data_IF_189567183751
#
_entry.id   IF_189567183751
#
_cell.length_a   1.000
_cell.length_b   1.000
_cell.length_c   1.000
_cell.angle_alpha   90.00
_cell.angle_beta   90.00
_cell.angle_gamma   90.00
#
_symmetry.space_group_name_H-M   'P 1'
#
loop_
_entity.id
_entity.type
_entity.pdbx_description
1 polymer ?
#
# COMPACT_ATOMS: atom_id res chain seq x y z
N UNK A 1 -9.15 -2.89 -6.47
CA UNK A 1 -9.10 -3.52 -5.40
C UNK A 1 -7.84 -4.92 -5.82
N UNK A 2 -7.15 -4.94 -4.56
CA UNK A 2 -6.04 -5.72 -5.08
C UNK A 2 -6.49 -7.37 -5.17
N UNK A 3 -7.45 -7.65 -4.73
CA UNK A 3 -7.83 -9.26 -5.39
C UNK A 3 -8.00 -9.48 -6.81
N UNK A 4 -8.30 -8.56 -7.96
CA UNK A 4 -8.30 -8.38 -9.30
C UNK A 4 -7.10 -8.63 -9.68
N UNK A 5 -5.54 -8.39 -9.39
CA UNK A 5 -4.73 -7.74 -9.88
C UNK A 5 -3.98 -9.26 -9.52
N UNK A 6 -4.37 -9.67 -7.82
CA UNK A 6 -3.72 -11.25 -7.76
C UNK A 6 -4.28 -12.56 -8.39
N UNK A 7 -5.83 -12.34 -8.92
CA UNK A 7 -5.93 -13.33 -10.10
C UNK A 7 -5.39 -13.37 -11.58
N UNK A 8 -4.63 -12.00 -12.03
CA UNK A 8 -4.46 -12.18 -13.44
C UNK A 8 -3.41 -12.94 -13.27
N UNK A 9 -3.18 -13.77 -15.10
CA UNK A 9 -2.29 -14.75 -14.81
C UNK A 9 -0.79 -14.57 -14.93
N UNK A 10 -0.79 -13.28 -15.32
CA UNK A 10 0.66 -12.45 -15.35
C UNK A 10 1.13 -12.19 -13.84
N UNK A 11 0.51 -12.06 -12.66
CA UNK A 11 0.71 -11.85 -11.21
C UNK A 11 1.14 -13.48 -10.43
N UNK A 12 -0.48 -13.90 -11.07
CA UNK A 12 -0.64 -14.90 -9.62
C UNK A 12 0.38 -16.48 -9.99
N UNK A 13 1.10 -16.28 -11.44
CA UNK A 13 2.40 -17.62 -11.10
C UNK A 13 3.67 -17.15 -10.75
N UNK A 14 3.26 -16.03 -10.01
CA UNK A 14 4.98 -15.42 -8.80
C UNK A 14 4.71 -15.48 -7.74
N UNK A 15 3.11 -15.32 -7.13
CA UNK A 15 2.81 -15.56 -5.98
C UNK A 15 2.50 -16.72 -4.75
N UNK A 16 3.40 -16.71 -3.99
CA UNK A 16 2.87 -17.90 -3.31
C UNK A 16 1.65 -17.41 -1.78
N UNK A 17 1.02 -18.17 -1.28
CA UNK A 17 -0.33 -18.21 -0.33
C UNK A 17 0.57 -17.01 0.95
N UNK A 18 1.74 -16.91 1.39
CA UNK A 18 2.73 -15.77 2.82
C UNK A 18 2.12 -14.01 1.22
N UNK A 19 2.58 -14.35 0.38
CA UNK A 19 2.70 -13.44 -0.67
C UNK A 19 0.86 -12.81 -0.96
N UNK A 20 0.25 -13.61 -1.04
CA UNK A 20 -1.39 -13.36 -1.46
C UNK A 20 -1.79 -12.96 0.16
N UNK A 21 -1.57 -13.41 1.32
CA UNK A 21 -1.85 -12.86 2.38
C UNK A 21 -1.40 -11.58 2.55
N UNK A 22 0.11 -11.21 2.86
CA UNK A 22 0.65 -10.10 2.98
C UNK A 22 0.06 -8.83 1.82
N UNK A 23 -0.37 -9.43 0.84
CA UNK A 23 -0.99 -8.42 -0.44
C UNK A 23 -2.50 -7.92 0.22
N UNK A 24 -3.02 -9.15 0.68
CA UNK A 24 -4.80 -8.60 1.20
C UNK A 24 -4.10 -8.17 2.31
N UNK A 25 -3.49 -8.22 3.13
CA UNK A 25 -3.65 -7.66 4.40
C UNK A 25 -2.96 -5.80 4.47
N UNK A 26 -1.89 -5.76 3.39
CA UNK A 26 -1.17 -4.36 2.90
C UNK A 26 -2.29 -3.62 2.57
N UNK A 27 -3.68 -4.14 1.39
CA UNK A 27 -4.30 -3.94 1.05
C UNK A 27 -5.59 -2.82 2.07
N UNK A 28 -6.19 -4.04 3.07
CA UNK A 28 -6.93 -3.98 4.14
C UNK A 28 -6.26 -2.72 5.12
N UNK A 29 -4.87 -2.29 5.08
CA UNK A 29 -4.35 -1.77 6.06
C UNK A 29 -3.73 -0.67 5.59
N UNK A 30 -3.54 -0.41 4.28
CA UNK A 30 -2.83 0.70 3.60
C UNK A 30 -3.19 2.30 3.99
N UNK A 31 -4.68 2.38 4.71
CA UNK A 31 -5.26 3.67 5.33
C UNK A 31 -5.45 3.92 6.41
N UNK A 32 -5.23 2.91 7.32
CA UNK A 32 -5.88 2.93 8.66
C UNK A 32 -5.15 3.49 9.45
N UNK A 33 -6.20 4.23 10.44
CA UNK A 33 -6.10 5.43 11.22
C UNK A 33 -5.91 6.20 10.17
N UNK A 34 -6.43 6.43 9.26
CA UNK A 34 -5.88 8.21 8.35
C UNK A 34 -7.27 9.01 9.05
N UNK A 35 -6.24 10.17 9.17
CA UNK A 35 -6.86 11.63 9.78
C UNK A 35 -8.07 12.13 9.11
N UNK A 36 -8.22 11.93 7.59
CA UNK A 36 -8.75 12.07 6.46
C UNK A 36 -7.65 13.89 6.17
N UNK A 37 -6.98 14.24 6.35
CA UNK A 37 -5.92 15.14 6.22
C UNK A 37 -4.62 14.60 4.84
N UNK A 38 -3.69 15.29 4.04
CA UNK A 38 -2.50 14.75 3.55
C UNK A 38 -1.04 15.20 4.15
N UNK A 39 -0.55 14.32 3.75
CA UNK A 39 1.46 14.82 4.44
C UNK A 39 1.68 16.11 4.81
N UNK A 40 0.96 16.86 3.49
CA UNK A 40 2.12 18.14 3.31
C UNK A 40 0.77 19.09 4.53
N UNK A 41 -0.61 18.95 4.79
CA UNK A 41 -0.94 19.22 5.91
C UNK A 41 -0.59 19.16 7.29
N UNK A 42 0.02 17.91 7.74
CA UNK A 42 1.03 17.29 8.83
C UNK A 42 2.10 18.42 8.92
N UNK A 43 3.11 18.23 7.92
CA UNK A 43 4.32 18.91 7.85
C UNK A 43 3.66 20.45 8.02
N UNK A 44 2.88 20.92 7.67
CA UNK A 44 2.99 22.77 7.64
C UNK A 44 2.17 23.02 9.11
N UNK A 45 1.06 22.31 9.65
CA UNK A 45 0.89 22.13 11.10
C UNK A 45 2.14 21.77 12.31
N UNK A 46 3.00 20.93 11.63
CA UNK A 46 3.75 20.46 13.03
C UNK A 46 3.18 19.62 13.72
N UNK A 47 2.29 18.91 12.97
CA UNK A 47 1.77 17.49 13.47
C UNK A 47 2.24 16.14 14.54
N UNK A 48 2.20 15.61 15.39
CA UNK A 48 3.03 15.04 15.71
C UNK A 48 3.81 13.87 14.86
N UNK A 49 2.64 13.48 14.37
CA UNK A 49 3.09 12.58 13.07
C UNK A 49 4.60 12.96 12.18
N UNK A 50 3.94 14.13 12.02
CA UNK A 50 5.11 14.83 11.59
C UNK A 50 6.63 14.70 11.96
N UNK A 51 6.62 15.21 13.45
CA UNK A 51 7.75 15.27 14.44
C UNK A 51 8.35 14.24 14.51
N UNK A 52 7.10 12.68 14.56
CA UNK A 52 7.76 11.23 14.67
C UNK A 52 8.11 10.19 13.39
N UNK A 53 7.50 11.21 11.96
CA UNK A 53 8.56 10.92 11.19
C UNK A 53 9.10 11.10 10.57
N UNK A 54 9.56 12.31 10.81
CA UNK A 54 10.40 13.32 10.17
C UNK A 54 10.31 13.66 9.00
N UNK A 55 8.71 14.48 8.63
CA UNK A 55 8.83 14.32 7.20
C UNK A 55 8.54 13.25 6.10
N UNK A 56 8.86 12.02 6.16
CA UNK A 56 8.88 11.14 5.56
C UNK A 56 7.74 10.14 5.78
N UNK A 57 6.86 10.18 4.53
CA UNK A 57 5.90 9.23 4.31
C UNK A 57 5.60 8.94 5.58
N UNK A 58 4.72 10.18 6.13
CA UNK A 58 4.18 10.24 7.58
C UNK A 58 2.65 9.08 7.87
N UNK A 59 1.98 9.40 7.18
CA UNK A 59 0.50 8.61 6.68
C UNK A 59 0.90 7.29 7.05
N UNK A 60 2.30 6.98 5.95
CA UNK A 60 2.00 5.33 5.33
C UNK A 60 2.75 4.73 5.91
N UNK A 61 3.89 5.44 7.39
CA UNK A 61 4.62 4.74 8.40
C UNK A 61 3.44 4.26 9.49
N UNK A 62 2.77 5.64 9.79
CA UNK A 62 1.80 5.34 11.06
C UNK A 62 0.51 4.44 10.46
N UNK A 63 -0.06 4.28 9.43
CA UNK A 63 -0.82 2.96 8.91
C UNK A 63 -0.32 1.44 9.13
N UNK A 64 1.17 1.52 8.93
CA UNK A 64 1.88 0.41 9.52
C UNK A 64 2.06 0.08 11.08
N UNK A 65 2.49 1.31 11.57
CA UNK A 65 2.68 1.53 13.12
C UNK A 65 1.41 1.05 14.14
N UNK A 66 0.22 1.34 13.40
CA UNK A 66 -1.04 1.20 14.14
C UNK A 66 -1.26 -0.64 13.97
N UNK A 67 -1.28 -0.82 12.68
CA UNK A 67 -1.70 -2.09 12.22
C UNK A 67 -0.65 -3.43 12.70
N UNK A 68 0.44 -3.37 13.12
CA UNK A 68 1.62 -4.14 13.84
C UNK A 68 1.15 -4.08 14.91
N UNK A 69 0.88 -2.76 15.63
CA UNK A 69 0.70 -2.43 17.03
C UNK A 69 -0.60 -3.05 17.30
N UNK A 70 -1.82 -3.47 16.76
CA UNK A 70 -2.88 -4.09 16.49
C UNK A 70 -2.57 -5.41 16.68
N UNK A 71 -1.96 -6.27 15.36
CA UNK A 71 -1.27 -7.87 15.50
C UNK A 71 -0.54 -7.82 16.48
N UNK A 72 0.08 -6.96 17.18
CA UNK A 72 0.69 -7.95 18.47
C UNK A 72 0.29 -7.47 19.69
N UNK A 73 -1.60 -7.44 19.85
CA UNK A 73 -2.17 -7.19 20.50
C UNK A 73 -2.85 -8.88 21.56
N UNK A 74 -3.38 -8.50 22.38
CA UNK A 74 -3.68 -9.86 23.28
C UNK A 74 -5.30 -10.27 22.44
N UNK A 75 -5.13 -11.48 21.71
CA UNK A 75 -6.67 -11.95 21.33
C UNK A 75 -6.23 -11.80 19.45
N UNK A 76 -5.68 -10.82 18.86
CA UNK A 76 -5.48 -10.32 18.00
C UNK A 76 -4.28 -10.81 16.90
N UNK A 77 -3.30 -11.54 17.84
CA UNK A 77 -1.99 -11.89 17.34
C UNK A 77 -2.23 -13.55 16.85
N UNK A 78 -2.23 -13.52 15.21
CA UNK A 78 -2.09 -14.62 14.02
C UNK A 78 -1.08 -14.52 13.97
N UNK A 79 0.20 -13.72 13.66
CA UNK A 79 1.65 -14.10 13.57
C UNK A 79 2.09 -14.74 14.26
N UNK A 80 1.41 -15.49 15.48
CA UNK A 80 1.90 -16.47 16.03
C UNK A 80 2.07 -18.21 15.20
N UNK A 81 1.45 -18.01 14.25
CA UNK A 81 0.92 -18.95 13.56
C UNK A 81 2.20 -19.48 12.60
N UNK A 82 3.15 -18.20 12.35
CA UNK A 82 4.22 -18.29 11.01
C UNK A 82 5.31 -18.30 11.46
N UNK A 83 6.27 -19.06 10.87
CA UNK A 83 7.51 -18.96 11.17
C UNK A 83 8.50 -17.72 11.20
N UNK A 84 9.39 -17.89 12.17
CA UNK A 84 10.21 -16.24 11.93
C UNK A 84 10.36 -16.01 10.74
N UNK A 85 11.07 -16.51 9.53
CA UNK A 85 11.66 -16.53 8.51
C UNK A 85 10.22 -15.92 7.71
N UNK A 86 8.93 -16.47 7.93
CA UNK A 86 8.02 -16.31 7.36
C UNK A 86 7.17 -14.90 7.78
N UNK A 87 7.41 -14.56 8.76
CA UNK A 87 7.01 -12.99 9.49
C UNK A 87 7.83 -12.21 8.82
N UNK A 88 9.47 -12.62 9.04
CA UNK A 88 10.28 -11.65 8.64
C UNK A 88 10.07 -11.09 6.91
N UNK A 89 9.81 -12.27 6.37
CA UNK A 89 8.85 -12.03 4.63
C UNK A 89 7.82 -11.41 4.33
N UNK A 90 7.48 -11.62 5.23
CA UNK A 90 5.49 -11.11 5.16
C UNK A 90 5.59 -9.85 5.68
N UNK A 91 6.47 -9.31 6.83
CA UNK A 91 6.36 -7.95 7.62
C UNK A 91 7.15 -6.97 6.59
N UNK A 92 8.57 -7.79 5.79
CA UNK A 92 9.09 -6.88 4.75
C UNK A 92 8.17 -6.46 3.64
N UNK A 93 7.60 -7.66 2.95
CA UNK A 93 6.41 -7.22 2.17
C UNK A 93 5.51 -6.37 2.05
N UNK A 94 4.56 -6.72 3.47
CA UNK A 94 3.83 -5.64 3.69
C UNK A 94 3.78 -4.07 3.75
N UNK A 95 5.66 -3.66 4.35
CA UNK A 95 6.32 -2.33 4.57
C UNK A 95 6.28 -1.79 3.68
N UNK A 96 6.87 -2.69 2.60
CA UNK A 96 7.23 -2.05 0.60
C UNK A 96 5.75 -1.69 0.09
N UNK A 97 5.08 -2.63 0.31
CA UNK A 97 3.75 -2.30 0.05
C UNK A 97 2.76 -1.53 0.31
N UNK A 98 2.84 -0.78 1.36
CA UNK A 98 2.10 0.63 2.00
C UNK A 98 3.07 1.50 2.09
N UNK A 99 4.49 1.05 2.29
CA UNK A 99 4.82 2.17 1.83
C UNK A 99 4.97 3.28 0.36
N UNK A 100 4.65 2.31 -0.44
CA UNK A 100 4.59 2.19 -1.96
C UNK A 100 3.37 2.91 -2.22
N UNK A 101 2.21 3.38 -1.98
CA UNK A 101 1.39 3.80 -1.46
C UNK A 101 1.32 5.61 -1.68
N UNK A 102 2.97 5.78 -1.13
CA UNK A 102 3.00 7.39 -0.76
C UNK A 102 2.71 7.88 -2.27
N UNK A 103 2.04 9.01 -2.44
CA UNK A 103 1.71 9.62 -3.94
C UNK A 103 3.16 10.30 -4.40
N UNK A 104 3.90 10.55 -3.16
CA UNK A 104 5.58 11.65 -3.54
C UNK A 104 6.09 10.49 -4.51
N UNK A 105 5.98 9.23 -4.58
CA UNK A 105 6.88 8.00 -4.96
C UNK A 105 6.20 7.64 -6.35
N UNK A 106 5.07 8.26 -6.63
CA UNK A 106 4.13 8.28 -8.10
C UNK A 106 5.16 7.43 -9.33
N UNK A 107 5.45 9.13 -9.71
CA UNK A 107 6.16 9.38 -10.65
C UNK A 107 7.64 8.19 -10.71
N UNK A 108 8.11 7.94 -10.12
CA UNK A 108 9.53 7.22 -9.84
C UNK A 108 8.94 6.04 -10.08
N UNK A 109 8.10 5.11 -9.18
CA UNK A 109 7.40 3.96 -9.39
C UNK A 109 7.30 3.64 -10.63
N UNK A 110 6.17 4.60 -11.49
CA UNK A 110 5.60 4.80 -12.67
C UNK A 110 6.98 4.34 -14.11
N UNK A 111 8.00 5.25 -13.38
CA UNK A 111 9.56 5.21 -14.17
C UNK A 111 10.32 4.04 -14.51
N UNK A 112 10.53 3.21 -12.88
CA UNK A 112 10.98 2.47 -12.89
C UNK A 112 10.10 0.84 -13.65
N UNK A 113 8.49 1.02 -13.23
CA UNK A 113 7.99 0.07 -14.10
C UNK A 113 7.89 -0.02 -15.25
N UNK A 114 7.53 1.24 -16.26
CA UNK A 114 8.03 1.43 -17.93
C UNK A 114 9.62 1.33 -18.31
N UNK A 115 9.96 1.42 -17.58
CA UNK A 115 11.36 0.52 -17.92
C UNK A 115 11.93 -0.71 -17.99
N UNK A 116 11.27 -1.10 -16.66
CA UNK A 116 11.31 -2.61 -16.31
C UNK A 116 10.32 -3.67 -17.71
N UNK A 117 9.05 -3.05 -17.50
CA UNK A 117 8.37 -3.26 -19.09
C UNK A 117 9.33 -3.57 -20.67
N UNK A 118 9.83 -2.20 -20.82
CA UNK A 118 10.10 -1.85 -21.76
C UNK A 118 11.70 -3.17 -22.30
N UNK A 119 12.50 -3.42 -20.72
CA UNK A 119 13.53 -4.36 -21.00
C UNK A 119 13.36 -5.57 -21.10
N UNK A 120 13.72 -6.79 -20.09
CA UNK A 120 13.34 -7.91 -20.13
C UNK A 120 11.98 -8.24 -19.40
N UNK A 121 10.58 -7.50 -18.97
CA UNK A 121 9.61 -7.45 -18.22
C UNK A 121 10.11 -8.67 -16.75
N UNK A 122 9.00 -8.66 -16.15
CA UNK A 122 8.68 -9.73 -15.58
C UNK A 122 8.52 -10.62 -15.57
N UNK A 123 9.48 -11.53 -15.53
CA UNK A 123 10.12 -13.49 -16.05
C UNK A 123 9.81 -14.12 -14.82
N UNK A 124 10.15 -15.38 -15.34
CA UNK A 124 9.68 -16.44 -13.85
C UNK A 124 11.09 -16.31 -12.72
N UNK A 125 11.76 -15.51 -12.96
CA UNK A 125 13.32 -15.86 -12.10
C UNK A 125 13.58 -14.55 -11.62
N UNK A 126 12.26 -13.59 -10.98
CA UNK A 126 12.62 -12.80 -10.45
C UNK A 126 12.98 -12.93 -8.67
N UNK A 127 13.71 -11.82 -8.53
CA UNK A 127 13.80 -11.74 -7.04
C UNK A 127 12.93 -11.50 -6.12
N UNK A 128 13.20 -11.99 -4.67
CA UNK A 128 12.17 -10.80 -3.33
C UNK A 128 11.69 -9.24 -3.85
N UNK A 129 12.64 -8.76 -4.44
CA UNK A 129 12.77 -7.31 -4.20
C UNK A 129 11.83 -7.01 -5.51
N UNK A 130 12.20 -7.28 -6.89
CA UNK A 130 11.46 -7.29 -7.54
C UNK A 130 9.67 -7.50 -7.70
N UNK A 131 9.76 -9.08 -7.08
CA UNK A 131 8.42 -9.50 -6.73
C UNK A 131 7.72 -8.22 -6.01
N UNK A 132 8.04 -8.00 -4.62
CA UNK A 132 7.76 -6.98 -4.05
C UNK A 132 6.93 -5.90 -4.48
N UNK A 133 8.13 -5.30 -5.54
CA UNK A 133 7.83 -3.80 -6.19
C UNK A 133 6.50 -4.09 -7.38
N UNK A 134 7.01 -5.47 -7.81
CA UNK A 134 5.20 -5.74 -8.75
C UNK A 134 4.05 -5.67 -7.61
N UNK A 135 4.09 -6.35 -6.63
CA UNK A 135 3.05 -6.08 -5.61
C UNK A 135 2.61 -4.97 -5.30
N UNK A 136 3.36 -4.07 -4.66
CA UNK A 136 2.99 -2.98 -4.43
C UNK A 136 2.84 -2.04 -6.07
N UNK A 137 3.07 -1.97 -7.17
CA UNK A 137 2.40 -1.51 -8.19
C UNK A 137 1.16 -1.84 -8.27
N UNK A 138 1.02 -3.04 -7.78
CA UNK A 138 -0.44 -4.35 -7.87
C UNK A 138 -1.35 -3.35 -7.08
N UNK A 139 -1.07 -2.81 -5.62
CA UNK A 139 -1.89 -2.17 -4.98
C UNK A 139 -1.97 -1.01 -5.25
N UNK A 140 -0.39 0.15 -5.81
CA UNK A 140 -0.72 1.01 -6.07
C UNK A 140 -2.20 1.84 -7.06
N UNK A 141 -2.02 0.47 -8.12
CA UNK A 141 -2.96 1.13 -9.27
C UNK A 141 -4.08 0.49 -8.74
N UNK A 142 -4.49 -1.02 -7.87
CA UNK A 142 -5.42 -0.38 -6.86
C UNK A 142 -6.74 0.57 -6.21
N UNK A 143 -5.59 1.20 -5.60
CA UNK A 143 -5.76 2.26 -4.74
C UNK A 143 -6.25 3.30 -5.76
N UNK A 144 -5.25 3.85 -6.66
CA UNK A 144 -5.81 4.82 -7.56
C UNK A 144 -6.81 4.07 -8.66
N UNK A 145 -7.53 3.21 -8.64
CA UNK A 145 -8.36 2.51 -9.48
C UNK A 145 -9.85 2.97 -9.53
N UNK A 146 -10.45 4.06 -9.13
CA UNK A 146 -11.49 4.86 -8.56
C UNK A 146 -11.82 5.34 -10.38
N UNK A 147 -11.42 5.55 -10.83
CA UNK A 147 -11.67 6.65 -12.48
C UNK A 147 -12.26 5.27 -13.41
N UNK A 148 -11.25 4.10 -13.27
CA UNK A 148 -11.47 2.69 -13.60
C UNK A 148 -13.15 1.98 -13.75
N UNK A 149 -13.67 2.55 -12.41
CA UNK A 149 -14.82 2.27 -12.26
C UNK A 149 -16.09 2.59 -13.60
N UNK A 150 -17.19 1.66 -13.38
CA UNK A 150 -18.28 2.67 -14.27
C UNK A 150 -18.53 3.92 -13.29
N UNK A 151 -19.23 4.75 -14.21
CA UNK A 151 -19.61 6.03 -13.88
C UNK A 151 -20.60 6.18 -13.10
N UNK A 152 -21.61 5.66 -12.23
CA UNK A 152 -22.04 5.93 -11.19
C UNK A 152 -20.96 5.71 -9.87
N UNK A 153 -20.14 4.80 -10.21
CA UNK A 153 -19.42 4.27 -8.60
C UNK A 153 -17.78 5.37 -8.82
N UNK A 154 -17.77 5.77 -10.00
CA UNK A 154 -16.36 6.60 -10.17
C UNK A 154 -16.67 7.97 -9.68
N UNK A 155 -17.93 8.69 -9.75
CA UNK A 155 -18.66 9.93 -9.17
C UNK A 155 -19.10 10.09 -8.04
N UNK A 156 -19.62 8.72 -7.33
CA UNK A 156 -19.59 8.76 -5.73
C UNK A 156 -18.28 8.41 -4.90
N UNK A 157 -17.44 7.96 -5.97
CA UNK A 157 -15.62 7.94 -5.17
C UNK A 157 -15.34 9.42 -5.52
N UNK A 158 -15.13 10.24 -6.54
CA UNK A 158 -14.82 11.46 -6.93
C UNK A 158 -15.49 12.40 -5.76
N UNK A 159 -16.89 12.49 -5.41
CA UNK A 159 -18.00 13.10 -4.43
C UNK A 159 -16.98 12.52 -3.13
N UNK A 160 -16.65 11.93 -2.75
CA UNK A 160 -16.15 11.72 -1.25
C UNK A 160 -14.44 12.25 -1.12
N UNK A 161 -13.95 11.96 -1.99
CA UNK A 161 -12.53 12.45 -2.22
C UNK A 161 -12.63 14.26 -2.04
N UNK A 162 -13.38 14.67 -3.01
CA UNK A 162 -13.56 16.42 -2.72
C UNK A 162 -13.92 16.31 -1.42
N UNK A 163 -14.84 16.18 -0.53
CA UNK A 163 -16.01 15.92 0.44
C UNK A 163 -14.64 16.32 1.22
N UNK A 164 -13.62 15.39 1.66
CA UNK A 164 -12.36 15.05 2.58
C UNK A 164 -11.31 16.23 2.26
N UNK A 165 -10.93 16.98 0.89
CA UNK A 165 -10.25 17.89 0.50
C UNK A 165 -10.93 19.16 1.27
N UNK A 166 -12.35 19.25 0.73
CA UNK A 166 -12.93 20.46 1.92
C UNK A 166 -12.69 20.37 3.14
N UNK A 167 -13.00 19.48 3.88
CA UNK A 167 -12.42 19.20 5.35
C UNK A 167 -11.40 19.34 5.99
N UNK A 168 -10.47 19.78 4.54
CA UNK A 168 -9.10 19.57 4.71
C UNK A 168 -8.59 21.17 5.31
N UNK A 169 -9.49 21.91 4.44
CA UNK A 169 -9.14 23.12 4.65
C UNK A 169 -10.37 24.45 5.61
N UNK A 170 -11.47 24.13 6.06
CA UNK A 170 -12.16 24.63 6.76
C UNK A 170 -11.82 24.05 8.12
#
# INVERSE_FOLDING_TARGET
NMDFFLRQPNLQRHVNALDILASLLAAMIHDLGHPGVNNTFLEVTRDALAMTYNDVSMLENHHLAVAFALFSSAGCDWTAALTEEQYRDFRETVVVMVLGTDMRAHFDHLTRFKSKIAGEGFTQHMDRKELRFLLLIALHAADVCNPTKPSPIALEWCRRSTEEFFNQVC
#
